data_IF_033459567570
#
_entry.id   IF_033459567570
#
_cell.length_a   1.000
_cell.length_b   1.000
_cell.length_c   1.000
_cell.angle_alpha   90.00
_cell.angle_beta   90.00
_cell.angle_gamma   90.00
#
_symmetry.space_group_name_H-M   'P 1'
#
loop_
_entity.id
_entity.type
_entity.pdbx_description
1 polymer ?
#
# COMPACT_ATOMS: atom_id res chain seq x y z
N UNK A 1 -3.57 2.24 8.97
CA UNK A 1 -4.14 1.96 7.73
C UNK A 1 -3.57 1.60 6.42
N UNK A 2 -2.50 2.19 6.37
CA UNK A 2 -1.73 2.53 5.02
C UNK A 2 -1.57 0.65 4.13
N UNK A 3 -1.88 -0.45 5.31
CA UNK A 3 -1.50 -1.62 5.09
C UNK A 3 -2.50 -2.47 4.13
N UNK A 4 -4.14 -2.03 4.82
CA UNK A 4 -4.96 -1.59 3.44
C UNK A 4 -5.58 -1.56 2.72
N UNK A 5 -4.92 0.02 2.42
CA UNK A 5 -4.82 0.68 1.28
C UNK A 5 -4.19 0.32 0.54
N UNK A 6 -2.84 -0.66 0.40
CA UNK A 6 -1.74 -0.67 -0.25
C UNK A 6 -2.65 -2.63 -1.07
N UNK A 7 -2.74 -2.73 0.35
CA UNK A 7 -3.22 -4.45 0.07
C UNK A 7 -4.73 -4.49 -1.04
N UNK A 8 -5.40 -3.19 -1.14
CA UNK A 8 -6.81 -2.96 -1.69
C UNK A 8 -5.80 -2.83 -3.16
N UNK A 9 -5.69 -1.95 -3.15
CA UNK A 9 -4.78 -1.71 -4.60
C UNK A 9 -3.98 -2.33 -5.32
N UNK A 10 -3.08 -3.19 -4.24
CA UNK A 10 -1.79 -4.16 -5.18
C UNK A 10 -2.87 -5.46 -5.31
N UNK A 11 -3.79 -6.09 -4.81
CA UNK A 11 -4.47 -7.50 -5.34
C UNK A 11 -5.81 -7.39 -5.69
N UNK A 12 -6.31 -5.95 -5.84
CA UNK A 12 -8.02 -5.82 -5.93
C UNK A 12 -7.53 -5.22 -7.68
N UNK A 13 -7.73 -5.91 -8.59
CA UNK A 13 -7.78 -4.62 -9.85
C UNK A 13 -8.30 -4.08 -10.33
N UNK A 14 -9.86 -4.12 -9.76
CA UNK A 14 -11.22 -3.33 -10.62
C UNK A 14 -11.21 -1.90 -8.94
N UNK A 15 -10.57 -2.09 -7.94
CA UNK A 15 -10.38 -0.90 -7.02
C UNK A 15 -8.75 -0.55 -6.69
N UNK A 16 -7.82 -0.64 -8.18
CA UNK A 16 -6.80 -0.19 -7.86
C UNK A 16 -7.03 1.52 -8.44
N UNK A 17 -7.86 2.03 -9.59
CA UNK A 17 -7.73 3.38 -9.69
C UNK A 17 -8.65 3.82 -8.01
N UNK A 18 -9.29 3.17 -7.63
CA UNK A 18 -10.10 3.81 -6.15
C UNK A 18 -9.29 3.86 -4.90
N UNK A 19 -8.20 2.95 -5.10
CA UNK A 19 -7.31 2.74 -4.21
C UNK A 19 -6.10 4.07 -4.00
N UNK A 20 -5.54 4.19 -5.58
CA UNK A 20 -4.62 5.26 -5.47
C UNK A 20 -4.92 6.51 -5.40
N UNK A 21 -6.89 6.95 -5.85
CA UNK A 21 -7.28 8.26 -5.24
C UNK A 21 -7.77 8.23 -3.53
N UNK A 22 -7.98 6.97 -3.01
CA UNK A 22 -7.61 7.00 -1.88
C UNK A 22 -6.32 7.70 -0.83
N UNK A 23 -5.34 7.02 -1.34
CA UNK A 23 -4.22 6.82 -1.25
C UNK A 23 -3.40 8.37 -0.98
N UNK A 24 -3.98 9.07 -2.22
CA UNK A 24 -3.71 10.15 -2.32
C UNK A 24 -4.43 11.75 -1.75
N UNK A 25 -5.36 11.00 -1.47
CA UNK A 25 -6.23 11.65 -0.75
C UNK A 25 -5.41 11.80 0.88
N UNK A 26 -5.11 10.15 1.54
CA UNK A 26 -4.60 10.12 2.84
C UNK A 26 -3.38 10.74 2.81
N UNK A 27 -2.48 10.88 2.04
CA UNK A 27 -1.32 12.11 1.76
C UNK A 27 -0.71 11.12 2.60
N UNK A 28 0.19 11.94 3.44
CA UNK A 28 1.39 11.55 3.99
C UNK A 28 0.80 11.04 5.64
N UNK A 29 0.94 9.85 6.08
CA UNK A 29 0.10 9.39 7.09
C UNK A 29 1.34 9.26 8.50
N UNK A 30 1.08 10.07 8.97
CA UNK A 30 2.46 9.87 10.21
C UNK A 30 2.32 8.98 11.10
N UNK A 31 2.49 8.58 11.86
CA UNK A 31 2.25 7.57 12.83
C UNK A 31 3.58 7.74 13.60
N UNK A 32 3.48 8.41 14.90
CA UNK A 32 4.42 8.17 16.04
C UNK A 32 4.82 6.48 16.35
N UNK A 33 6.17 6.86 16.00
CA UNK A 33 7.40 5.30 16.29
C UNK A 33 8.33 5.41 17.42
N UNK A 34 8.19 6.72 18.13
CA UNK A 34 9.13 6.53 19.55
C UNK A 34 10.58 7.10 18.76
N UNK A 35 11.18 6.69 19.35
CA UNK A 35 12.43 6.74 19.02
C UNK A 35 13.41 5.88 18.20
N UNK A 36 12.08 5.63 16.83
CA UNK A 36 12.74 4.55 15.51
C UNK A 36 12.89 5.14 14.36
N UNK A 37 13.89 4.76 13.79
CA UNK A 37 14.30 5.39 12.53
C UNK A 37 13.21 4.38 11.34
N UNK A 38 12.07 3.81 11.31
CA UNK A 38 11.62 3.48 10.84
C UNK A 38 10.41 4.13 10.18
N UNK A 39 10.30 4.07 8.68
CA UNK A 39 9.84 5.11 7.61
C UNK A 39 8.23 4.59 7.40
N UNK A 40 7.57 4.92 7.34
CA UNK A 40 5.77 5.25 7.03
C UNK A 40 5.89 5.09 5.75
N UNK A 41 5.46 3.56 5.22
CA UNK A 41 5.55 3.30 4.04
C UNK A 41 4.39 4.38 3.48
N UNK A 42 4.43 5.16 2.59
CA UNK A 42 3.55 6.23 1.06
C UNK A 42 2.80 4.58 0.53
N UNK A 43 1.98 4.82 0.84
CA UNK A 43 0.64 4.07 0.39
C UNK A 43 0.38 3.96 -1.42
N UNK A 44 1.02 5.25 -1.85
CA UNK A 44 0.88 5.58 -3.51
C UNK A 44 1.93 5.05 -3.89
N UNK A 45 3.14 5.24 -3.90
CA UNK A 45 4.29 4.73 -3.75
C UNK A 45 4.34 3.26 -3.59
N UNK A 46 3.77 2.72 -2.68
CA UNK A 46 4.23 1.21 -2.85
C UNK A 46 2.86 0.23 -4.04
N UNK A 47 2.14 1.34 -4.16
CA UNK A 47 1.02 0.83 -5.18
C UNK A 47 1.63 1.11 -6.49
N UNK A 48 2.30 1.90 -6.91
CA UNK A 48 3.17 2.33 -7.92
C UNK A 48 4.06 1.46 -8.10
N UNK A 49 4.85 0.94 -6.90
CA UNK A 49 6.07 -0.16 -7.38
C UNK A 49 5.46 -1.49 -7.57
N UNK A 50 4.36 -1.82 -7.34
CA UNK A 50 3.71 -3.35 -7.67
C UNK A 50 3.49 -3.27 -8.53
N UNK A 51 2.77 -1.82 -9.12
CA UNK A 51 2.24 -1.40 -11.00
C UNK A 51 3.39 -2.00 -11.56
N UNK A 52 4.30 -1.24 -11.65
CA UNK A 52 5.73 -1.50 -12.51
C UNK A 52 6.26 -2.70 -12.40
N UNK A 53 6.61 -3.52 -11.20
CA UNK A 53 6.70 -4.70 -11.27
C UNK A 53 5.48 -5.99 -11.76
N UNK A 54 4.87 -5.46 -12.04
CA UNK A 54 3.75 -6.25 -12.64
C UNK A 54 3.13 -7.20 -12.31
N UNK A 55 2.29 -7.02 -10.64
CA UNK A 55 2.17 -7.49 -9.81
C UNK A 55 0.62 -7.57 -9.08
N UNK A 56 -0.04 -6.39 -9.76
CA UNK A 56 -1.30 -5.86 -9.78
C UNK A 56 -2.26 -7.12 -9.74
N UNK A 57 -3.31 -7.75 -8.84
CA UNK A 57 -4.35 -8.76 -9.02
C UNK A 57 -3.31 -9.86 -8.34
N UNK A 58 -2.34 -9.65 -8.26
CA UNK A 58 -1.49 -11.04 -7.63
C UNK A 58 -1.75 -11.80 -6.32
N UNK A 59 -2.81 -12.41 -5.72
CA UNK A 59 -3.16 -12.64 -4.61
C UNK A 59 -2.18 -13.66 -4.10
N UNK A 60 -1.75 -13.50 -2.58
CA UNK A 60 -0.85 -14.64 -1.92
C UNK A 60 -1.36 -14.73 -0.33
N UNK A 61 -1.60 -16.11 0.32
CA UNK A 61 -1.60 -16.20 1.13
C UNK A 61 -0.32 -15.53 2.05
N UNK A 62 -0.55 -14.90 3.25
CA UNK A 62 0.71 -14.59 4.31
C UNK A 62 1.47 -15.90 4.44
N UNK A 63 2.90 -15.36 4.05
CA UNK A 63 3.92 -16.49 4.73
C UNK A 63 4.37 -16.43 6.20
N UNK A 64 4.12 -17.43 6.98
CA UNK A 64 4.87 -17.53 8.25
C UNK A 64 5.45 -18.36 8.37
N UNK A 65 6.59 -18.40 9.13
CA UNK A 65 7.68 -19.51 9.32
C UNK A 65 7.74 -19.51 11.13
#
# INVERSE_FOLDING_TARGET
MNGFVIAVGGYVKPLLKQAKSTAKKLGNVSVDRGDTACKVPDALAYIEKMETGGRIGKKRKTIRC
#
